data_IF_428558888300
#
_entry.id   IF_428558888300
#
_cell.length_a   1.000
_cell.length_b   1.000
_cell.length_c   1.000
_cell.angle_alpha   90.00
_cell.angle_beta   90.00
_cell.angle_gamma   90.00
#
_symmetry.space_group_name_H-M   'P 1'
#
loop_
_entity.id
_entity.type
_entity.pdbx_description
1 polymer ?
#
# COMPACT_ATOMS: atom_id res chain seq x y z
N UNK A 1 17.42 -35.78 25.81
CA UNK A 1 16.57 -34.66 25.79
C UNK A 1 16.81 -33.30 24.60
N UNK A 2 16.36 -33.33 23.75
CA UNK A 2 16.26 -32.28 22.52
C UNK A 2 15.81 -31.01 23.03
N UNK A 3 16.46 -30.10 23.12
CA UNK A 3 15.88 -28.62 23.90
C UNK A 3 15.20 -28.01 22.55
N UNK A 4 13.47 -28.85 22.36
CA UNK A 4 12.82 -27.63 21.97
C UNK A 4 12.98 -25.84 22.16
N UNK A 5 13.73 -25.56 21.74
CA UNK A 5 13.88 -23.86 21.47
C UNK A 5 12.22 -23.41 20.62
N UNK A 6 11.56 -22.94 21.38
CA UNK A 6 10.13 -22.41 21.20
C UNK A 6 10.54 -21.20 20.10
N UNK A 7 10.69 -21.61 18.94
CA UNK A 7 10.83 -20.46 18.12
C UNK A 7 9.12 -19.69 18.08
N UNK A 8 9.35 -18.95 19.25
CA UNK A 8 8.27 -18.10 18.68
C UNK A 8 8.20 -17.47 17.38
N UNK A 9 7.46 -17.63 16.64
CA UNK A 9 7.33 -16.99 15.45
C UNK A 9 6.36 -15.73 15.06
N UNK A 10 7.53 -15.04 16.04
CA UNK A 10 6.77 -13.04 16.04
C UNK A 10 6.50 -12.56 14.62
N UNK A 11 5.48 -13.19 14.13
CA UNK A 11 5.56 -12.96 12.52
C UNK A 11 4.71 -12.01 12.76
N UNK A 12 5.09 -10.31 12.46
CA UNK A 12 4.35 -9.53 12.14
C UNK A 12 3.74 -9.44 11.45
N UNK A 13 1.58 -9.21 11.93
CA UNK A 13 1.09 -9.51 10.79
C UNK A 13 1.06 -9.29 9.60
N UNK A 14 1.03 -9.91 8.89
CA UNK A 14 1.07 -9.90 7.14
C UNK A 14 0.15 -9.03 6.58
N UNK A 15 -0.70 -8.95 7.44
CA UNK A 15 -1.62 -7.84 6.67
C UNK A 15 -1.68 -6.44 7.10
N UNK A 16 -1.15 -6.03 8.11
CA UNK A 16 -0.87 -4.69 8.14
C UNK A 16 0.11 -3.97 7.12
N UNK A 17 0.57 -5.28 5.54
CA UNK A 17 1.09 -4.83 5.00
C UNK A 17 0.41 -3.99 3.30
N UNK A 18 -0.86 -4.55 3.87
CA UNK A 18 -1.75 -3.78 3.17
C UNK A 18 -2.85 -2.02 3.13
N UNK A 19 -2.27 -1.76 4.29
CA UNK A 19 -2.65 -0.49 4.86
C UNK A 19 -2.16 0.44 4.09
N UNK A 20 -0.79 0.63 3.14
CA UNK A 20 -0.66 1.63 2.49
C UNK A 20 -1.54 1.32 0.93
N UNK A 21 -1.87 0.68 0.90
CA UNK A 21 -2.50 0.18 -0.76
C UNK A 21 -3.75 0.67 -0.47
N UNK A 22 -4.37 0.18 0.80
CA UNK A 22 -5.62 0.48 1.31
C UNK A 22 -6.14 1.95 1.04
N UNK A 23 -5.53 2.73 1.79
CA UNK A 23 -5.34 4.10 2.41
C UNK A 23 -5.20 4.93 1.10
N UNK A 24 -4.65 4.62 0.28
CA UNK A 24 -4.04 5.05 -1.63
C UNK A 24 -5.77 4.71 -2.02
N UNK A 25 -6.08 3.61 -2.11
CA UNK A 25 -7.61 3.43 -2.72
C UNK A 25 -8.85 4.31 -2.57
N UNK A 26 -8.43 4.65 -0.98
CA UNK A 26 -10.18 5.60 -0.49
C UNK A 26 -9.20 6.71 -0.86
N UNK A 27 -8.00 7.16 -0.90
CA UNK A 27 -7.94 8.44 -1.51
C UNK A 27 -7.82 9.00 -2.95
N UNK A 28 -7.99 8.16 -3.93
CA UNK A 28 -8.10 8.21 -5.21
C UNK A 28 -9.58 8.12 -5.33
N UNK A 29 -10.04 7.12 -4.82
CA UNK A 29 -11.69 7.48 -4.94
C UNK A 29 -11.95 8.70 -4.34
N UNK A 30 -11.57 9.09 -3.11
CA UNK A 30 -12.27 10.25 -2.38
C UNK A 30 -12.07 11.06 -3.21
N UNK A 31 -11.05 11.86 -4.39
CA UNK A 31 -10.54 12.61 -5.39
C UNK A 31 -11.71 12.51 -6.63
N UNK A 32 -11.53 11.50 -7.23
CA UNK A 32 -12.51 11.27 -8.15
C UNK A 32 -13.72 10.82 -7.42
N UNK A 33 -14.48 10.84 -7.03
CA UNK A 33 -16.08 10.65 -6.56
C UNK A 33 -16.28 12.06 -6.83
N UNK A 34 -16.13 13.14 -6.78
CA UNK A 34 -16.70 14.77 -6.57
C UNK A 34 -16.50 14.99 -8.01
N UNK A 35 -16.58 14.78 -8.98
CA UNK A 35 -16.35 15.49 -10.50
C UNK A 35 -17.51 14.76 -11.10
N UNK A 36 -18.14 15.93 -11.74
CA UNK A 36 -19.39 15.55 -13.00
C UNK A 36 -18.42 15.67 -14.29
N UNK A 37 -17.27 14.92 -14.31
CA UNK A 37 -16.13 14.71 -15.58
C UNK A 37 -16.97 13.22 -16.52
N UNK A 38 -16.72 13.48 -17.63
CA UNK A 38 -16.88 12.35 -18.67
C UNK A 38 -16.37 11.15 -17.93
N UNK A 39 -17.08 10.11 -17.85
CA UNK A 39 -17.23 9.03 -17.47
C UNK A 39 -15.71 8.34 -18.08
N UNK A 40 -15.78 8.42 -19.41
CA UNK A 40 -14.50 7.43 -19.95
C UNK A 40 -13.21 8.60 -19.42
N UNK A 41 -13.42 9.64 -19.37
CA UNK A 41 -12.25 10.51 -18.51
C UNK A 41 -11.81 9.91 -17.49
N UNK A 42 -12.33 10.19 -16.56
CA UNK A 42 -12.28 10.05 -15.14
C UNK A 42 -11.90 8.35 -14.93
N UNK A 43 -12.73 7.56 -15.50
CA UNK A 43 -11.65 5.81 -15.82
C UNK A 43 -10.36 6.09 -16.01
N UNK A 44 -9.94 6.94 -16.80
CA UNK A 44 -8.32 6.62 -17.77
C UNK A 44 -7.27 7.63 -16.50
N UNK A 45 -8.07 9.02 -15.80
CA UNK A 45 -7.67 9.29 -14.71
C UNK A 45 -7.57 8.58 -13.19
N UNK A 46 -8.06 7.82 -13.21
CA UNK A 46 -8.28 6.65 -11.98
C UNK A 46 -7.17 5.86 -12.45
N UNK A 47 -6.97 5.32 -13.48
CA UNK A 47 -5.92 4.16 -13.89
C UNK A 47 -4.64 4.83 -13.72
N UNK A 48 -4.44 5.97 -14.01
CA UNK A 48 -3.47 6.88 -14.04
C UNK A 48 -2.91 7.24 -12.50
N UNK A 49 -3.54 7.54 -11.46
CA UNK A 49 -3.36 7.62 -10.18
C UNK A 49 -3.07 6.42 -9.78
N UNK A 50 -4.30 5.91 -9.87
CA UNK A 50 -3.63 4.04 -9.17
C UNK A 50 -2.19 3.74 -9.69
N UNK A 51 -1.61 3.50 -10.75
CA UNK A 51 -0.24 3.32 -11.06
C UNK A 51 1.01 4.37 -10.49
N UNK A 52 0.09 5.75 -10.16
CA UNK A 52 1.38 6.67 -9.50
C UNK A 52 1.03 6.56 -8.55
N UNK A 53 0.78 6.32 -7.78
CA UNK A 53 0.14 5.84 -5.99
C UNK A 53 0.88 4.53 -5.80
N UNK A 54 0.70 3.50 -6.78
CA UNK A 54 1.80 2.62 -6.54
C UNK A 54 3.17 2.30 -6.41
N UNK A 55 3.50 3.37 -7.31
CA UNK A 55 5.32 3.82 -7.54
C UNK A 55 5.28 4.52 -6.15
N UNK A 56 4.56 5.06 -5.72
CA UNK A 56 4.94 6.28 -4.38
C UNK A 56 4.67 5.31 -3.45
N UNK A 57 3.90 4.33 -3.04
CA UNK A 57 3.96 3.40 -1.84
C UNK A 57 5.26 2.42 -1.95
N UNK A 58 5.36 1.95 -3.18
CA UNK A 58 6.88 1.42 -3.73
C UNK A 58 8.02 1.59 -3.19
N UNK A 59 8.10 3.32 -3.39
CA UNK A 59 9.28 3.65 -2.80
C UNK A 59 9.24 4.68 -1.23
N UNK A 60 8.11 4.88 -1.03
CA UNK A 60 8.32 4.68 0.88
C UNK A 60 8.16 3.43 1.48
N UNK A 61 7.83 2.61 1.01
CA UNK A 61 8.40 1.01 1.60
C UNK A 61 9.66 0.74 1.27
N UNK A 62 10.52 1.00 0.36
CA UNK A 62 11.99 0.80 -0.18
C UNK A 62 12.82 1.62 1.04
N UNK A 63 12.32 2.76 1.05
CA UNK A 63 12.65 3.61 1.74
C UNK A 63 12.66 3.44 3.85
N UNK A 64 11.38 3.34 4.11
CA UNK A 64 11.37 2.65 5.32
C UNK A 64 12.28 1.38 5.39
N UNK A 65 12.40 0.33 4.29
CA UNK A 65 12.89 -0.62 4.57
C UNK A 65 14.64 -0.43 4.78
N UNK A 66 15.11 0.31 4.04
CA UNK A 66 16.42 0.77 4.18
C UNK A 66 16.40 1.12 5.78
N UNK A 67 15.61 2.04 6.16
CA UNK A 67 16.08 2.73 7.72
C UNK A 67 15.83 1.80 8.64
N UNK A 68 15.47 0.93 8.97
CA UNK A 68 15.25 0.19 9.42
C UNK A 68 16.16 -1.16 9.49
N UNK A 69 17.24 -1.16 8.79
CA UNK A 69 18.17 -1.76 8.71
C UNK A 69 19.37 -1.52 9.42
N UNK A 70 19.46 -0.17 9.39
CA UNK A 70 20.78 0.93 9.70
C UNK A 70 20.16 0.85 11.60
#
# INVERSE_FOLDING_TARGET
MSNFHSRKLEGKPTWMRFIPYAALGVLIFSFNSSGEMNYFLRGYLVLLEAQIGIVLIYFIMSKLAKKHKS
#
